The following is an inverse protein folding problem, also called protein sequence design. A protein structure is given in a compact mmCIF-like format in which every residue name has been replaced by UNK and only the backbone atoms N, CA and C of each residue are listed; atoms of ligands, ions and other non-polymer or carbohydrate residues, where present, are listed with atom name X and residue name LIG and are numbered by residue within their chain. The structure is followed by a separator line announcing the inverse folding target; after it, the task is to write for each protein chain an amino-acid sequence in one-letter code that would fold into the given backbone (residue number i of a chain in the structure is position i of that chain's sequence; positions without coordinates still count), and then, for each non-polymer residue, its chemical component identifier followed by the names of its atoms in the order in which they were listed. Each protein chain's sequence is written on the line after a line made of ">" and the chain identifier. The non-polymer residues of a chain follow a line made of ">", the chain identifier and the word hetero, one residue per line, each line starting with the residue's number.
data_IF_644765966952
#
_entry.id   IF_644765966952
#
_cell.length_a   1.000
_cell.length_b   1.000
_cell.length_c   1.000
_cell.angle_alpha   90.00
_cell.angle_beta   90.00
_cell.angle_gamma   90.00
#
_symmetry.space_group_name_H-M   'P 1'
#
loop_
_entity.id
_entity.type
_entity.pdbx_description
1 polymer ?
#
# COMPACT_ATOMS: atom_id res chain seq x y z
N UNK A 1 -0.11 27.21 -7.36
CA UNK A 1 -1.16 26.38 -9.41
C UNK A 1 -2.13 25.83 -8.08
N UNK A 2 -3.45 25.67 -8.10
CA UNK A 2 -3.95 24.77 -7.98
C UNK A 2 -4.42 23.39 -8.70
N UNK A 3 -4.06 22.27 -8.62
CA UNK A 3 -3.70 20.76 -9.82
C UNK A 3 -4.83 20.29 -9.47
N UNK A 4 -5.26 20.17 -10.78
CA UNK A 4 -6.43 19.61 -11.33
C UNK A 4 -5.95 17.58 -11.19
N UNK A 5 -6.78 17.21 -10.15
CA UNK A 5 -6.96 15.46 -9.86
C UNK A 5 -8.24 15.21 -10.37
N UNK A 6 -8.19 14.25 -11.58
CA UNK A 6 -8.99 13.12 -12.17
C UNK A 6 -8.84 11.83 -10.77
N UNK A 7 -10.07 11.36 -10.77
CA UNK A 7 -10.13 9.98 -10.27
C UNK A 7 -10.85 9.03 -10.57
N UNK A 8 -10.44 7.56 -11.02
CA UNK A 8 -10.66 6.73 -11.23
C UNK A 8 -11.04 5.73 -9.75
N UNK A 9 -12.54 5.41 -9.73
CA UNK A 9 -12.87 4.67 -8.73
C UNK A 9 -13.25 5.67 -8.01
N UNK A 10 -14.62 5.02 -7.40
CA UNK A 10 -15.78 5.62 -6.13
C UNK A 10 -15.83 4.57 -5.01
N UNK A 11 -14.60 4.00 -4.80
CA UNK A 11 -14.87 3.19 -3.38
C UNK A 11 -14.46 3.85 -2.07
N UNK A 12 -14.20 3.41 -1.25
CA UNK A 12 -13.77 3.85 0.18
C UNK A 12 -12.42 4.90 0.02
N UNK A 13 -11.56 4.02 -0.44
CA UNK A 13 -10.26 4.63 -0.47
C UNK A 13 -10.08 5.74 -1.34
N UNK A 14 -10.79 5.68 -2.58
CA UNK A 14 -10.97 6.80 -3.40
C UNK A 14 -11.10 8.07 -2.80
N UNK A 15 -12.71 8.10 -1.68
CA UNK A 15 -12.77 9.19 -0.83
C UNK A 15 -11.59 9.35 0.00
N UNK A 16 -11.43 8.70 0.95
CA UNK A 16 -10.33 9.29 1.99
C UNK A 16 -9.60 9.75 0.80
N UNK A 17 -8.94 9.18 0.08
CA UNK A 17 -7.23 9.73 -0.92
C UNK A 17 -7.73 11.36 -1.20
N UNK A 18 -9.40 11.03 -1.99
CA UNK A 18 -9.66 12.82 -2.68
C UNK A 18 -9.94 13.81 -1.28
N UNK A 19 -10.08 13.26 -0.16
CA UNK A 19 -10.52 14.17 1.18
C UNK A 19 -8.83 14.58 1.18
N UNK A 20 -8.08 13.79 1.56
CA UNK A 20 -7.02 14.26 1.50
C UNK A 20 -6.33 15.02 0.71
N UNK A 21 -6.02 14.98 -0.72
CA UNK A 21 -5.74 16.15 -1.63
C UNK A 21 -6.75 17.12 -1.58
N UNK A 22 -7.85 17.27 -1.50
CA UNK A 22 -8.84 18.47 -1.33
C UNK A 22 -8.16 19.37 0.19
N UNK A 23 -8.00 18.69 1.07
CA UNK A 23 -7.41 19.23 2.64
C UNK A 23 -5.88 19.90 2.11
N UNK A 24 -4.81 19.73 1.14
CA UNK A 24 -3.87 20.62 0.98
C UNK A 24 -4.40 21.74 0.50
N UNK A 25 -5.63 22.34 0.40
CA UNK A 25 -5.85 23.26 -0.22
C UNK A 25 -4.93 23.84 -1.69
N UNK A 26 -4.25 22.68 -2.07
CA UNK A 26 -3.57 22.80 -3.40
C UNK A 26 -4.44 22.02 -4.53
N UNK A 27 -5.31 21.06 -4.37
CA UNK A 27 -5.86 20.67 -5.21
C UNK A 27 -7.33 20.77 -5.54
N UNK A 28 -7.85 20.24 -6.54
CA UNK A 28 -9.21 20.32 -6.63
C UNK A 28 -9.51 18.86 -7.55
N UNK A 29 -10.86 18.37 -7.27
CA UNK A 29 -11.31 17.70 -8.19
C UNK A 29 -11.57 17.80 -9.28
N UNK A 30 -11.15 17.51 -10.76
CA UNK A 30 -11.99 17.76 -11.80
C UNK A 30 -12.96 16.73 -12.65
N UNK A 31 -12.89 15.34 -11.98
CA UNK A 31 -13.55 14.68 -13.02
C UNK A 31 -13.19 13.36 -11.74
N UNK A 32 -14.77 12.04 -12.10
CA UNK A 32 -14.98 11.28 -11.11
C UNK A 32 -15.10 10.22 -12.55
N UNK A 33 -14.41 9.16 -12.57
CA UNK A 33 -14.61 7.77 -13.61
C UNK A 33 -15.05 6.64 -12.14
N UNK A 34 -16.12 5.89 -12.64
CA UNK A 34 -16.28 4.83 -12.20
C UNK A 34 -17.08 4.04 -13.03
N UNK A 35 -17.03 2.52 -12.60
CA UNK A 35 -17.67 1.12 -13.10
C UNK A 35 -19.33 1.65 -13.86
N UNK A 36 -19.76 2.75 -12.72
CA UNK A 36 -21.01 2.95 -13.25
C UNK A 36 -21.46 4.47 -13.16
N UNK A 37 -21.88 4.89 -13.88
CA UNK A 37 -22.34 6.59 -13.38
C UNK A 37 -23.19 6.47 -12.75
N UNK A 38 -23.87 5.87 -11.92
CA UNK A 38 -24.52 5.78 -10.67
C UNK A 38 -23.87 6.40 -9.55
N UNK A 39 -22.40 5.07 -9.39
CA UNK A 39 -21.48 5.34 -8.00
C UNK A 39 -20.50 6.61 -8.80
N UNK A 40 -20.01 6.81 -9.85
CA UNK A 40 -19.33 8.51 -10.14
C UNK A 40 -19.44 9.46 -9.27
N UNK A 41 -21.52 9.96 -9.59
CA UNK A 41 -22.45 11.02 -9.52
C UNK A 41 -22.32 10.68 -7.91
N UNK A 42 -23.06 9.33 -7.03
CA UNK A 42 -22.99 9.90 -5.74
C UNK A 42 -21.57 9.99 -5.26
N UNK A 43 -21.03 9.84 -5.73
CA UNK A 43 -19.35 10.05 -5.34
C UNK A 43 -18.85 11.83 -5.46
N UNK A 44 -19.30 12.44 -6.42
CA UNK A 44 -19.34 13.33 -7.20
C UNK A 44 -20.33 14.38 -6.18
N UNK A 45 -21.87 14.14 -5.81
CA UNK A 45 -22.13 15.07 -4.79
C UNK A 45 -21.66 15.12 -3.33
N UNK A 46 -20.92 14.27 -2.94
CA UNK A 46 -20.25 14.14 -1.73
C UNK A 46 -18.97 15.17 -1.84
N UNK A 47 -18.11 15.39 -2.98
CA UNK A 47 -16.80 16.06 -2.68
C UNK A 47 -17.67 17.25 -3.64
N UNK A 48 -18.36 17.43 -4.20
CA UNK A 48 -18.97 18.72 -5.05
C UNK A 48 -18.07 18.73 -6.63
N UNK A 49 -18.10 17.52 -7.07
CA UNK A 49 -17.45 17.15 -8.45
C UNK A 49 -18.88 17.22 -9.60
N UNK A 50 -19.04 17.99 -10.56
CA UNK A 50 -20.29 17.35 -11.52
C UNK A 50 -20.01 16.67 -12.50
N UNK A 51 -18.52 16.96 -12.93
CA UNK A 51 -17.90 15.65 -14.24
C UNK A 51 -17.60 14.46 -13.59
N UNK A 52 -19.10 13.31 -14.00
CA UNK A 52 -19.01 11.92 -13.34
C UNK A 52 -18.96 11.08 -14.60
N UNK A 53 -18.18 10.18 -14.89
CA UNK A 53 -18.41 9.25 -16.31
C UNK A 53 -18.46 7.59 -15.80
N UNK A 54 -18.95 7.10 -16.37
CA UNK A 54 -18.72 5.43 -16.05
C UNK A 54 -17.61 4.97 -16.53
N UNK A 55 -16.54 5.41 -17.88
CA UNK A 55 -15.33 5.17 -18.34
C UNK A 55 -14.47 6.03 -17.95
N UNK A 56 -13.34 6.09 -18.11
CA UNK A 56 -11.84 6.99 -17.67
C UNK A 56 -12.25 8.10 -18.47
N UNK A 57 -11.77 7.46 -20.28
CA UNK A 57 -11.58 8.41 -21.04
C UNK A 57 -11.73 9.45 -21.27
N UNK A 58 -13.36 10.07 -21.11
CA UNK A 58 -13.65 11.48 -21.09
C UNK A 58 -12.99 12.57 -20.08
N UNK A 59 -12.42 11.86 -18.97
CA UNK A 59 -12.15 12.63 -18.38
C UNK A 59 -10.32 13.74 -18.92
N UNK A 60 -10.37 13.46 -19.95
CA UNK A 60 -9.07 13.87 -20.48
C UNK A 60 -9.99 15.34 -20.54
N UNK A 61 -11.43 15.28 -20.83
CA UNK A 61 -11.94 16.69 -21.24
C UNK A 61 -11.99 17.67 -20.03
N UNK A 62 -11.50 17.05 -18.72
CA UNK A 62 -11.90 18.42 -17.51
C UNK A 62 -10.47 18.41 -17.62
N UNK A 63 -9.16 18.22 -18.48
CA UNK A 63 -8.38 18.56 -18.31
C UNK A 63 -7.33 19.02 -17.15
N UNK A 64 -7.22 17.35 -16.41
CA UNK A 64 -6.74 16.95 -15.21
C UNK A 64 -5.13 17.34 -15.39
N UNK A 65 -4.44 17.31 -14.51
CA UNK A 65 -2.46 17.22 -14.13
C UNK A 65 -2.46 15.99 -13.61
N UNK A 66 -2.85 15.00 -12.60
CA UNK A 66 -3.00 14.44 -12.19
C UNK A 66 -4.54 13.31 -12.19
N UNK A 67 -4.12 11.72 -12.33
CA UNK A 67 -4.91 11.00 -11.50
C UNK A 67 -4.64 10.28 -10.27
N UNK A 68 -5.92 10.29 -9.90
CA UNK A 68 -6.07 9.72 -8.55
C UNK A 68 -6.61 7.72 -8.87
N UNK A 69 -5.95 6.56 -9.08
CA UNK A 69 -6.47 5.67 -9.29
C UNK A 69 -7.02 4.32 -8.25
N UNK A 70 -8.27 4.49 -7.88
CA UNK A 70 -8.33 3.17 -6.69
C UNK A 70 -9.93 2.12 -7.12
N UNK A 71 -9.33 1.53 -8.02
CA UNK A 71 -10.04 0.23 -8.64
C UNK A 71 -9.23 -0.77 -8.48
N UNK A 72 -9.81 -1.77 -8.66
CA UNK A 72 -8.95 -3.90 -8.00
C UNK A 72 -7.53 -3.86 -8.63
N UNK A 73 -6.84 -4.55 -8.62
CA UNK A 73 -5.11 -4.15 -9.16
C UNK A 73 -5.35 -4.71 -10.60
N UNK A 74 -5.76 -5.87 -11.23
CA UNK A 74 -6.07 -6.05 -12.42
C UNK A 74 -5.72 -5.18 -13.56
N UNK A 75 -7.80 -4.36 -13.32
CA UNK A 75 -7.35 -3.34 -14.23
C UNK A 75 -6.89 -1.63 -14.09
N UNK A 76 -6.53 -1.79 -12.97
CA UNK A 76 -5.37 -1.01 -12.64
C UNK A 76 -4.62 -0.69 -13.44
N UNK A 77 -3.69 -1.29 -13.75
CA UNK A 77 -2.49 -1.17 -15.12
C UNK A 77 -2.55 -0.82 -16.11
N UNK A 78 -3.66 -1.00 -16.85
CA UNK A 78 -4.47 -0.60 -18.14
C UNK A 78 -5.03 1.22 -17.39
N UNK A 79 -5.55 1.68 -16.60
CA UNK A 79 -6.08 2.77 -15.81
C UNK A 79 -4.26 3.56 -15.86
N UNK A 80 -3.25 3.13 -14.89
CA UNK A 80 -2.55 3.65 -14.95
C UNK A 80 -1.46 4.04 -16.21
N UNK A 81 -1.46 2.78 -17.36
CA UNK A 81 -0.86 3.35 -18.50
C UNK A 81 -1.20 4.50 -19.75
N UNK A 82 -2.64 4.39 -19.51
CA UNK A 82 -3.74 5.07 -19.98
C UNK A 82 -3.41 6.78 -19.40
N UNK A 83 -3.13 6.74 -17.93
CA UNK A 83 -2.77 8.06 -17.66
C UNK A 83 -1.72 8.71 -18.17
N UNK A 84 -0.16 7.92 -18.29
CA UNK A 84 1.15 7.93 -18.59
C UNK A 84 1.11 8.20 -19.91
N UNK A 85 0.31 7.39 -20.60
CA UNK A 85 0.12 8.13 -22.73
C UNK A 85 -0.14 9.17 -22.35
N UNK A 86 -0.88 9.74 -21.68
CA UNK A 86 -1.90 11.17 -21.65
C UNK A 86 -0.65 12.35 -20.79
N UNK A 87 -0.21 11.89 -20.59
CA UNK A 87 1.01 12.75 -20.00
C UNK A 87 0.36 13.27 -18.86
N UNK A 88 -0.19 12.43 -17.51
CA UNK A 88 -0.55 12.61 -16.17
C UNK A 88 0.28 12.08 -15.38
N UNK A 89 0.49 12.70 -14.25
CA UNK A 89 1.13 12.03 -12.95
C UNK A 89 -0.27 11.19 -12.50
N UNK A 90 0.27 10.28 -11.65
CA UNK A 90 -0.42 9.35 -10.91
C UNK A 90 -0.19 8.93 -9.60
N UNK A 91 -1.44 9.14 -8.77
CA UNK A 91 -1.39 8.59 -7.57
C UNK A 91 -2.07 7.36 -7.69
N UNK A 92 -1.47 5.83 -7.55
CA UNK A 92 -2.16 4.43 -7.41
C UNK A 92 -2.49 4.25 -5.88
N UNK A 93 -3.56 3.50 -5.77
CA UNK A 93 -4.12 2.83 -5.05
C UNK A 93 -3.57 1.71 -4.48
N UNK A 94 -2.80 1.59 -3.54
CA UNK A 94 -2.55 0.12 -3.07
C UNK A 94 -1.04 -0.50 -3.79
N UNK A 95 -1.37 -1.45 -4.35
CA UNK A 95 0.26 -2.23 -4.73
C UNK A 95 0.32 -0.97 -5.93
N UNK A 96 1.54 -0.94 -6.72
CA UNK A 96 1.68 -0.02 -7.93
C UNK A 96 1.52 -0.91 -8.88
N UNK A 97 1.30 -2.06 -9.26
CA UNK A 97 1.07 -2.82 -10.57
C UNK A 97 0.26 -4.40 -9.78
N UNK A 98 -0.34 -5.06 -10.83
CA UNK A 98 -0.78 -6.30 -10.68
C UNK A 98 0.51 -7.17 -10.84
N UNK A 99 1.37 -7.02 -11.67
CA UNK A 99 2.81 -7.57 -11.51
C UNK A 99 3.79 -6.80 -11.85
N UNK A 100 5.32 -8.02 -11.62
CA UNK A 100 6.11 -6.48 -11.39
C UNK A 100 7.32 -6.56 -12.62
N UNK A 101 6.52 -7.14 -13.84
CA UNK A 101 6.25 -6.90 -15.51
C UNK A 101 5.83 -5.03 -15.58
N UNK A 102 4.75 -5.16 -14.87
CA UNK A 102 3.74 -3.78 -15.29
C UNK A 102 4.24 -2.76 -14.23
N UNK A 103 4.92 -3.42 -13.26
CA UNK A 103 5.07 -2.48 -12.48
C UNK A 103 6.62 -1.50 -13.04
N UNK A 104 7.28 -2.14 -13.32
CA UNK A 104 9.06 -2.30 -14.38
C UNK A 104 8.45 -1.35 -15.44
N UNK A 105 7.17 -1.94 -16.16
CA UNK A 105 7.38 -0.74 -17.39
C UNK A 105 6.66 0.82 -16.82
N UNK A 106 5.99 0.71 -15.86
CA UNK A 106 5.02 2.40 -15.43
C UNK A 106 6.71 3.00 -14.97
N UNK A 107 7.22 1.98 -13.95
CA UNK A 107 8.61 2.74 -13.85
C UNK A 107 9.05 3.13 -14.94
N UNK A 108 9.95 2.93 -16.21
CA UNK A 108 10.17 2.85 -17.00
C UNK A 108 9.35 4.34 -18.20
N UNK A 109 8.36 4.25 -18.10
CA UNK A 109 7.64 4.82 -19.21
C UNK A 109 7.25 6.00 -17.81
N UNK A 110 7.06 6.55 -16.88
CA UNK A 110 7.44 7.56 -15.81
C UNK A 110 8.54 8.43 -16.14
N UNK A 111 9.77 7.63 -15.79
CA UNK A 111 10.84 8.19 -16.09
C UNK A 111 11.24 8.42 -17.32
N UNK A 112 10.95 8.28 -18.35
CA UNK A 112 11.33 8.61 -19.74
C UNK A 112 10.24 9.67 -20.06
N UNK A 113 9.27 9.75 -19.55
CA UNK A 113 8.31 11.05 -19.47
C UNK A 113 8.08 12.20 -18.42
N UNK A 114 9.79 12.00 -17.49
CA UNK A 114 9.50 13.05 -16.52
C UNK A 114 7.79 13.15 -15.61
N UNK A 115 7.32 11.89 -15.40
CA UNK A 115 6.04 11.93 -14.92
C UNK A 115 6.26 11.06 -13.41
N UNK A 116 5.38 12.29 -12.51
CA UNK A 116 5.64 11.44 -11.33
C UNK A 116 4.44 10.69 -10.82
N UNK A 117 4.91 9.07 -10.52
CA UNK A 117 3.90 8.21 -9.98
C UNK A 117 4.48 7.94 -8.75
N UNK A 118 3.54 7.63 -7.82
CA UNK A 118 3.47 6.87 -6.57
C UNK A 118 2.51 6.11 -5.93
N UNK A 119 2.94 5.09 -5.54
CA UNK A 119 1.94 3.73 -5.36
C UNK A 119 1.74 4.73 -3.38
N UNK A 120 0.45 3.38 -3.07
CA UNK A 120 -0.47 4.11 -2.19
C UNK A 120 -0.38 4.02 -0.78
N UNK A 121 1.06 3.48 -0.37
CA UNK A 121 1.29 3.43 1.20
C UNK A 121 1.75 4.33 1.65
N UNK A 122 0.29 4.67 2.41
CA UNK A 122 0.54 5.95 3.13
C UNK A 122 1.72 5.83 5.03
N UNK A 123 1.81 4.78 5.18
CA UNK A 123 1.80 4.40 6.14
C UNK A 123 3.71 5.17 6.52
N UNK A 124 4.56 5.10 5.31
CA UNK A 124 5.95 5.73 5.26
C UNK A 124 5.53 7.23 6.04
N UNK A 125 4.65 8.03 5.25
CA UNK A 125 4.47 9.06 5.66
C UNK A 125 4.14 9.22 7.36
N UNK A 126 3.76 8.39 7.61
CA UNK A 126 3.18 8.21 9.54
C UNK A 126 4.68 8.73 10.51
N UNK A 127 4.13 9.48 11.27
CA UNK A 127 5.21 9.56 12.10
C UNK A 127 5.74 8.50 13.32
N UNK A 128 4.69 7.74 13.73
CA UNK A 128 4.70 6.24 14.17
C UNK A 128 5.98 5.85 13.73
N UNK A 129 5.61 5.08 12.29
CA UNK A 129 6.76 4.38 11.84
C UNK A 129 8.05 5.09 10.74
N UNK A 130 7.81 6.51 11.15
CA UNK A 130 8.71 7.05 11.15
C UNK A 130 10.26 7.10 12.06
N UNK A 131 9.04 6.99 13.20
CA UNK A 131 9.94 7.00 14.55
C UNK A 131 10.67 5.31 14.43
N UNK A 132 10.08 4.09 14.32
CA UNK A 132 10.19 2.67 14.18
C UNK A 132 11.67 2.63 13.37
N UNK A 133 11.46 3.57 12.40
CA UNK A 133 12.75 3.25 11.29
C UNK A 133 13.61 3.92 12.12
N UNK A 134 13.34 5.15 12.39
CA UNK A 134 14.96 5.60 13.48
C UNK A 134 15.30 4.81 13.98
N UNK A 135 14.53 4.00 15.25
CA UNK A 135 14.82 3.09 16.58
C UNK A 135 15.50 1.82 15.80
N UNK A 136 15.47 1.85 14.60
CA UNK A 136 16.46 0.39 14.06
C UNK A 136 17.74 1.10 13.59
N UNK A 137 17.64 2.61 12.69
CA UNK A 137 18.61 2.76 11.86
C UNK A 137 19.62 3.45 13.38
N UNK A 138 19.25 4.23 14.63
CA UNK A 138 20.07 4.56 15.13
C UNK A 138 20.77 3.51 15.91
N UNK A 139 20.12 2.05 16.01
CA UNK A 139 20.56 1.24 16.77
C UNK A 139 20.26 1.25 18.01
N UNK A 140 18.86 1.65 18.85
CA UNK A 140 18.20 2.01 19.93
C UNK A 140 17.97 1.03 20.88
N UNK A 141 18.06 -0.57 20.35
CA UNK A 141 17.39 -1.69 20.72
C UNK A 141 18.74 -2.09 20.25
N UNK A 142 20.18 -1.94 20.30
CA UNK A 142 21.14 -3.26 20.02
C UNK A 142 21.03 -3.17 18.52
N UNK A 143 21.52 -4.57 17.85
CA UNK A 143 21.61 -5.03 16.32
C UNK A 143 19.80 -6.00 16.20
N UNK A 144 19.42 -5.16 15.22
CA UNK A 144 18.32 -6.12 15.00
C UNK A 144 18.42 -7.56 14.66
N UNK A 145 17.66 -8.97 15.35
CA UNK A 145 17.42 -10.03 15.20
C UNK A 145 15.78 -10.57 14.39
N UNK A 146 15.04 -10.25 15.03
CA UNK A 146 13.95 -10.72 14.33
C UNK A 146 12.85 -9.56 14.11
N UNK A 147 11.73 -10.01 13.65
CA UNK A 147 10.83 -9.10 13.54
C UNK A 147 10.06 -10.06 12.75
N UNK A 148 8.08 -9.29 13.89
CA UNK A 148 7.04 -10.40 13.67
C UNK A 148 5.90 -9.76 13.50
N UNK A 149 5.22 -9.88 11.69
CA UNK A 149 4.06 -8.50 11.87
C UNK A 149 3.25 -10.15 11.79
N UNK A 150 1.52 -9.34 12.00
CA UNK A 150 0.44 -9.92 12.18
C UNK A 150 -0.53 -8.73 11.56
N UNK A 151 -1.44 -9.44 10.25
CA UNK A 151 -2.22 -8.40 9.74
C UNK A 151 -3.51 -9.38 9.47
N UNK A 152 -4.63 -9.09 10.36
CA UNK A 152 -5.94 -9.83 9.79
C UNK A 152 -6.69 -8.52 10.11
N UNK A 153 -7.70 -9.19 8.64
CA UNK A 153 -9.26 -8.63 8.34
C UNK A 153 -10.33 -9.58 8.50
N UNK A 154 -11.17 -9.10 8.95
CA UNK A 154 -12.58 -9.94 8.94
C UNK A 154 -13.14 -9.17 7.67
N UNK A 155 -12.85 -10.32 6.34
CA UNK A 155 -12.83 -10.12 4.79
C UNK A 155 -14.05 -10.91 4.46
N UNK A 156 -14.73 -10.08 3.87
CA UNK A 156 -15.92 -10.31 3.10
C UNK A 156 -15.85 -10.64 1.15
N UNK A 157 -16.10 -12.10 1.52
CA UNK A 157 -15.82 -12.61 0.25
C UNK A 157 -16.46 -12.28 -1.08
N UNK A 158 -17.94 -11.20 -1.04
CA UNK A 158 -18.49 -10.60 -1.87
C UNK A 158 -17.50 -9.21 -2.33
N UNK A 159 -16.64 -8.94 -2.16
CA UNK A 159 -15.71 -7.73 -2.56
C UNK A 159 -14.49 -8.32 -3.38
N UNK A 160 -14.35 -7.58 -4.47
CA UNK A 160 -13.27 -7.60 -5.36
C UNK A 160 -11.90 -8.35 -4.77
N UNK A 161 -11.21 -8.32 -3.86
CA UNK A 161 -9.73 -8.69 -3.14
C UNK A 161 -10.14 -9.62 -2.36
N UNK A 162 -11.43 -10.66 -2.73
CA UNK A 162 -11.45 -12.10 -2.74
C UNK A 162 -11.29 -12.35 -4.43
N UNK A 163 -11.71 -12.25 -5.37
CA UNK A 163 -11.49 -12.53 -6.60
C UNK A 163 -10.35 -12.22 -7.16
N UNK A 164 -9.63 -13.61 -7.22
CA UNK A 164 -8.44 -13.96 -7.85
C UNK A 164 -7.59 -13.10 -9.26
N UNK A 165 -9.35 -13.33 -9.88
CA UNK A 165 -8.93 -12.60 -11.37
C UNK A 165 -8.84 -10.62 -11.26
N UNK A 166 -9.02 -10.00 -10.04
CA UNK A 166 -9.33 -8.87 -9.87
C UNK A 166 -8.39 -8.38 -9.05
N UNK A 167 -7.85 -9.20 -8.05
CA UNK A 167 -7.17 -8.85 -7.07
C UNK A 167 -5.20 -9.19 -7.94
N UNK A 168 -5.18 -10.31 -7.92
CA UNK A 168 -3.84 -10.98 -7.81
C UNK A 168 -3.71 -11.88 -6.43
N UNK A 169 -4.38 -12.10 -5.80
CA UNK A 169 -4.14 -12.92 -4.72
C UNK A 169 -3.90 -12.02 -3.61
N UNK A 170 -3.75 -12.88 -2.11
CA UNK A 170 -3.51 -12.10 -0.78
C UNK A 170 -1.95 -11.77 -1.02
N UNK A 171 -1.06 -12.04 -1.04
CA UNK A 171 0.72 -11.73 -1.22
C UNK A 171 0.35 -10.18 -1.68
N UNK A 172 0.03 -10.00 -2.80
CA UNK A 172 -0.27 -8.60 -3.48
C UNK A 172 -0.81 -7.81 -3.38
N UNK A 173 -2.04 -8.14 -2.37
CA UNK A 173 -2.96 -7.19 -2.18
C UNK A 173 -2.78 -6.87 -0.80
N UNK A 174 -2.85 -7.78 0.21
CA UNK A 174 -2.79 -7.46 1.83
C UNK A 174 -1.46 -7.25 2.45
N UNK A 175 -0.71 -8.32 1.88
CA UNK A 175 0.84 -8.35 2.43
C UNK A 175 1.36 -6.96 2.21
N UNK A 176 1.24 -6.71 0.89
CA UNK A 176 2.12 -5.35 0.13
C UNK A 176 1.28 -4.01 1.24
N UNK A 177 -0.02 -4.09 1.45
CA UNK A 177 -0.34 -3.43 2.29
C UNK A 177 0.43 -3.32 3.87
N UNK A 178 0.15 -4.46 4.11
CA UNK A 178 0.32 -5.06 5.56
C UNK A 178 1.53 -4.75 5.89
N UNK A 179 2.58 -4.94 5.27
CA UNK A 179 4.04 -5.21 6.55
C UNK A 179 4.98 -5.31 4.88
N UNK A 180 4.90 -5.76 3.67
CA UNK A 180 5.90 -5.80 2.59
C UNK A 180 6.85 -4.50 2.65
N UNK A 181 6.05 -3.73 2.50
CA UNK A 181 6.34 -2.26 1.69
C UNK A 181 7.08 -1.30 3.02
N UNK A 182 6.67 -1.68 4.23
CA UNK A 182 7.32 -0.86 5.26
C UNK A 182 8.37 -2.05 5.73
N UNK A 183 8.38 -2.37 5.56
CA UNK A 183 9.68 -4.34 6.36
C UNK A 183 10.70 -3.81 5.15
N UNK A 184 10.49 -3.56 3.93
CA UNK A 184 11.56 -3.15 3.05
C UNK A 184 11.81 -1.83 3.72
N UNK A 185 11.32 -0.83 3.50
CA UNK A 185 11.84 0.60 3.52
C UNK A 185 12.37 0.31 4.74
N UNK A 186 12.06 0.04 5.88
CA UNK A 186 12.91 0.16 7.15
C UNK A 186 14.30 -1.18 6.72
N UNK A 187 14.38 -2.13 6.88
CA UNK A 187 15.07 -2.95 6.91
C UNK A 187 16.03 -3.58 4.90
N UNK A 188 15.38 -2.87 4.16
CA UNK A 188 15.74 -3.34 2.74
C UNK A 188 15.29 -4.35 1.87
N UNK A 189 15.98 -4.99 1.35
CA UNK A 189 14.85 -5.74 0.25
C UNK A 189 15.69 -7.05 0.56
N UNK A 190 14.87 -8.38 0.77
CA UNK A 190 14.74 -9.57 1.58
C UNK A 190 15.69 -10.48 0.39
N UNK A 191 16.35 -11.27 1.24
CA UNK A 191 17.31 -12.02 0.18
C UNK A 191 16.33 -13.37 -0.25
N UNK A 192 15.39 -13.85 0.65
CA UNK A 192 14.60 -14.72 0.49
C UNK A 192 13.38 -15.19 1.36
N UNK A 193 12.50 -15.61 0.47
CA UNK A 193 11.35 -15.90 0.91
C UNK A 193 10.88 -17.47 1.12
N UNK A 194 10.17 -18.28 2.13
CA UNK A 194 10.14 -19.35 2.09
C UNK A 194 8.24 -19.27 3.00
N UNK A 195 7.30 -19.23 2.40
CA UNK A 195 5.71 -19.72 2.67
C UNK A 195 4.95 -20.31 2.57
N UNK A 196 4.03 -20.98 3.42
CA UNK A 196 2.86 -21.32 3.39
C UNK A 196 1.46 -20.72 3.30
N UNK A 197 0.35 -20.98 2.57
CA UNK A 197 -1.04 -20.33 2.37
C UNK A 197 -1.99 -21.38 2.85
N UNK A 198 -3.36 -21.32 3.10
CA UNK A 198 -4.67 -21.18 3.05
C UNK A 198 -5.90 -21.39 2.84
N UNK A 199 -6.97 -22.24 2.71
CA UNK A 199 -8.44 -21.51 1.86
C UNK A 199 -9.09 -22.17 2.82
N UNK A 200 -9.75 -22.25 4.05
CA UNK A 200 -10.44 -23.06 4.45
C UNK A 200 -11.61 -22.57 5.51
N UNK A 201 -11.84 -21.18 4.97
CA UNK A 201 -13.15 -20.42 5.24
C UNK A 201 -14.11 -20.63 4.45
N UNK A 202 -13.72 -19.54 3.17
CA UNK A 202 -14.02 -19.51 1.71
C UNK A 202 -13.49 -20.49 0.91
N UNK A 203 -14.74 -21.49 0.72
CA UNK A 203 -13.91 -22.91 -0.53
C UNK A 203 -14.62 -22.27 -1.95
N UNK A 204 -15.06 -21.24 -1.88
CA UNK A 204 -16.04 -21.15 -4.00
C UNK A 204 -14.75 -21.08 -4.62
N UNK A 205 -14.92 -21.57 -5.95
CA UNK A 205 -14.07 -21.57 -7.16
C UNK A 205 -14.31 -19.88 -7.41
N UNK A 206 -13.12 -19.27 -7.94
CA UNK A 206 -12.77 -17.89 -8.37
C UNK A 206 -12.13 -17.36 -7.04
N UNK A 207 -12.25 -17.77 -5.81
CA UNK A 207 -11.78 -16.92 -4.58
C UNK A 207 -10.28 -16.88 -4.60
N UNK A 208 -9.90 -16.13 -4.10
CA UNK A 208 -8.03 -16.01 -4.17
C UNK A 208 -7.64 -17.66 -3.10
N UNK A 209 -6.29 -17.79 -4.02
CA UNK A 209 -5.97 -19.14 -3.43
C UNK A 209 -5.49 -19.43 -2.19
N UNK A 210 -5.59 -18.65 -1.35
CA UNK A 210 -4.53 -18.11 -0.04
C UNK A 210 -5.43 -16.96 0.53
N UNK A 211 -6.36 -17.59 1.84
CA UNK A 211 -6.98 -16.55 2.81
C UNK A 211 -6.58 -16.18 4.08
N UNK A 212 -5.55 -17.24 4.01
CA UNK A 212 -4.58 -16.88 5.05
C UNK A 212 -2.73 -17.39 4.59
N UNK A 213 -2.13 -16.12 4.78
CA UNK A 213 -0.85 -16.48 4.42
C UNK A 213 0.10 -16.58 5.54
N UNK A 214 1.12 -17.03 5.28
CA UNK A 214 2.64 -17.32 6.29
C UNK A 214 3.85 -16.99 5.54
N UNK A 215 4.77 -15.91 5.40
CA UNK A 215 5.88 -16.17 4.79
C UNK A 215 7.33 -15.46 6.10
N UNK A 216 7.87 -16.47 5.71
CA UNK A 216 9.51 -16.40 6.54
C UNK A 216 10.20 -15.29 5.61
N UNK A 217 10.88 -14.55 6.15
CA UNK A 217 11.82 -13.79 4.87
C UNK A 217 13.02 -13.84 5.85
N UNK A 218 14.69 -13.43 4.97
CA UNK A 218 15.34 -13.08 5.53
C UNK A 218 16.35 -11.38 4.41
N UNK A 219 16.39 -11.10 5.51
CA UNK A 219 16.55 -9.38 5.06
C UNK A 219 18.24 -9.38 4.89
N UNK A 220 19.01 -8.37 4.79
CA UNK A 220 20.13 -7.66 5.06
C UNK A 220 20.43 -8.08 6.36
N UNK A 221 22.10 -8.13 7.00
CA UNK A 221 22.56 -8.71 8.88
C UNK A 221 21.85 -9.86 9.00
N UNK A 222 21.14 -10.90 8.24
CA UNK A 222 20.63 -11.91 8.91
C UNK A 222 19.36 -11.48 9.78
N UNK A 223 18.64 -10.96 9.36
CA UNK A 223 17.43 -10.60 10.05
C UNK A 223 16.61 -11.60 9.72
N UNK A 224 15.69 -11.62 10.91
CA UNK A 224 14.50 -12.92 9.97
C UNK A 224 13.28 -12.23 10.42
N UNK A 225 12.68 -12.36 9.46
CA UNK A 225 10.82 -11.84 9.82
C UNK A 225 9.84 -12.62 9.58
N UNK A 226 8.58 -13.03 10.24
CA UNK A 226 7.88 -13.84 9.89
C UNK A 226 6.60 -12.85 9.69
N UNK A 227 5.71 -12.71 8.69
CA UNK A 227 4.62 -12.10 8.54
C UNK A 227 3.58 -13.34 8.16
N UNK A 228 2.56 -12.47 8.81
CA UNK A 228 1.54 -13.27 8.84
C UNK A 228 0.01 -12.63 8.09
N UNK A 229 -0.79 -12.74 6.97
CA UNK A 229 -1.79 -12.17 6.62
C UNK A 229 -2.88 -13.01 6.62
N UNK A 230 -4.08 -12.15 7.01
CA UNK A 230 -5.48 -13.26 6.89
C UNK A 230 -6.67 -12.52 6.58
N UNK A 231 -7.32 -13.09 5.61
CA UNK A 231 -8.93 -13.00 5.76
C UNK A 231 -10.04 -13.07 6.84
N UNK A 232 -9.61 -13.84 7.82
CA UNK A 232 -10.12 -14.71 8.93
C UNK A 232 -9.66 -13.77 10.18
N UNK A 233 -10.92 -13.46 10.42
CA UNK A 233 -10.94 -12.63 11.72
C UNK A 233 -12.37 -12.73 12.57
N UNK A 234 -12.42 -13.60 13.34
CA UNK A 234 -13.62 -14.32 13.57
C UNK A 234 -14.03 -13.37 15.21
N UNK A 235 -12.89 -12.81 15.53
CA UNK A 235 -13.07 -11.66 17.24
C UNK A 235 -12.99 -10.29 17.16
N UNK A 236 -12.55 -10.19 18.02
CA UNK A 236 -12.09 -8.35 18.21
C UNK A 236 -10.72 -8.18 19.07
N UNK A 237 -10.16 -9.47 18.36
CA UNK A 237 -8.36 -9.17 19.69
C UNK A 237 -7.59 -8.54 18.40
N UNK A 238 -6.29 -7.88 18.41
CA UNK A 238 -5.74 -6.89 17.81
C UNK A 238 -5.55 -7.69 16.48
N UNK A 239 -5.52 -6.86 15.34
CA UNK A 239 -5.33 -7.71 14.22
C UNK A 239 -4.66 -7.02 13.72
N UNK A 240 -3.22 -6.31 13.80
CA UNK A 240 -2.48 -5.35 13.41
C UNK A 240 -1.19 -5.05 14.03
N UNK A 241 -0.26 -5.89 14.34
CA UNK A 241 0.82 -5.76 14.94
C UNK A 241 2.30 -5.69 14.51
N UNK A 242 3.09 -5.62 14.85
CA UNK A 242 4.23 -5.61 14.45
C UNK A 242 5.23 -5.10 15.72
N UNK A 243 6.31 -6.93 16.24
CA UNK A 243 7.45 -6.56 17.25
C UNK A 243 8.98 -6.79 16.48
N UNK A 244 9.29 -5.78 16.86
CA UNK A 244 11.20 -6.14 16.30
C UNK A 244 11.61 -6.12 17.60
N UNK A 245 12.75 -7.70 17.39
CA UNK A 245 13.43 -8.47 18.55
C UNK A 245 15.15 -7.63 17.76
N UNK A 246 15.15 -6.93 18.96
CA UNK A 246 16.83 -6.46 19.06
C UNK A 246 17.94 -7.12 20.30
N UNK A 247 19.11 -6.94 19.85
CA UNK A 247 20.03 -7.56 21.61
C UNK A 247 20.04 -6.76 22.34
N UNK A 248 19.36 -5.60 22.52
CA UNK A 248 19.34 -4.65 23.56
C UNK A 248 18.32 -4.73 24.16
N UNK A 249 17.35 -4.85 23.41
CA UNK A 249 15.65 -4.38 23.62
C UNK A 249 14.93 -4.86 22.25
N UNK A 250 13.42 -4.59 22.20
CA UNK A 250 12.16 -4.73 22.12
C UNK A 250 11.50 -3.56 21.95
N UNK A 251 10.53 -3.50 20.60
CA UNK A 251 9.23 -2.59 20.17
C UNK A 251 8.60 -3.45 19.73
N UNK A 252 7.40 -2.73 19.89
CA UNK A 252 6.03 -3.40 19.11
C UNK A 252 5.22 -1.95 19.07
N UNK A 253 4.91 -2.27 17.94
CA UNK A 253 3.69 -1.55 17.19
C UNK A 253 2.23 -2.51 17.09
N UNK A 254 1.28 -1.54 17.99
CA UNK A 254 0.23 -1.61 17.87
C UNK A 254 -0.64 -0.83 17.14
N UNK A 255 -1.15 -1.57 15.59
CA UNK A 255 -1.43 -0.71 14.66
C UNK A 255 -2.83 -0.30 14.58
N UNK A 256 -3.31 -0.82 15.75
CA UNK A 256 -4.88 -1.19 15.66
C UNK A 256 -5.30 0.27 16.76
N UNK A 257 -4.55 0.46 17.73
CA UNK A 257 -3.96 1.59 18.63
C UNK A 257 -3.53 2.63 18.36
N UNK A 258 -2.34 2.29 17.40
CA UNK A 258 -1.85 3.21 16.72
C UNK A 258 -0.52 3.85 18.12
N UNK A 259 0.10 2.57 18.55
CA UNK A 259 1.10 3.39 19.78
C UNK A 259 2.10 2.30 19.22
N UNK A 260 3.39 2.87 19.83
CA UNK A 260 4.51 1.73 19.71
C UNK A 260 5.04 2.16 21.36
N UNK A 261 5.04 0.72 22.05
CA UNK A 261 5.69 -0.13 23.20
C UNK A 261 7.03 0.32 22.50
N UNK A 262 8.28 0.13 23.61
CA UNK A 262 9.56 0.31 23.60
C UNK A 262 10.24 -0.31 25.02
N UNK A 263 10.89 -1.13 24.84
CA UNK A 263 11.90 -1.74 26.24
C UNK A 263 13.33 -2.03 25.64
N UNK A 264 13.86 -0.89 26.82
CA UNK A 264 14.84 -0.84 26.58
C UNK A 264 15.83 -1.49 27.82
N UNK A 265 16.62 -2.87 28.13
CA UNK A 265 16.96 -3.75 29.12
C UNK A 265 15.96 -2.96 30.22
N UNK A 266 14.83 -3.20 30.52
CA UNK A 266 13.59 -3.33 31.16
C UNK A 266 12.77 -2.12 31.80
N UNK A 267 13.59 -0.55 30.74
CA UNK A 267 13.26 0.73 30.91
C UNK A 267 12.18 0.61 29.55
N UNK A 268 10.89 0.78 30.14
CA UNK A 268 9.83 0.43 29.05
C UNK A 268 9.16 1.79 29.15
N UNK A 269 8.62 2.47 27.71
CA UNK A 269 8.13 3.67 26.99
C UNK A 269 7.07 2.90 26.33
N UNK A 270 5.93 3.93 26.14
CA UNK A 270 5.02 4.02 25.44
C UNK A 270 4.59 5.21 24.64
N UNK A 271 4.68 5.03 23.48
CA UNK A 271 4.53 6.18 22.52
C UNK A 271 3.26 6.33 21.85
N UNK A 272 2.50 7.31 21.99
CA UNK A 272 0.80 7.20 21.79
C UNK A 272 0.86 8.18 20.37
N UNK A 273 0.19 7.90 18.81
CA UNK A 273 0.65 8.41 17.89
C UNK A 273 -0.74 8.53 17.49
N UNK A 274 -2.48 8.33 18.09
CA UNK A 274 -4.19 8.68 17.73
C UNK A 274 -3.88 10.18 17.29
N UNK A 275 -3.23 11.25 17.43
CA UNK A 275 -3.16 12.46 17.79
C UNK A 275 -1.96 13.65 16.51
N UNK A 276 -1.50 12.49 15.97
CA UNK A 276 -0.78 12.53 14.61
C UNK A 276 -1.04 13.05 13.72
N UNK A 277 -0.45 13.31 12.75
CA UNK A 277 -0.89 13.98 11.41
C UNK A 277 -1.50 12.89 10.49
N UNK A 278 -2.62 12.89 9.82
CA UNK A 278 -2.95 11.59 8.66
C UNK A 278 -1.75 11.47 8.20
N UNK A 279 -1.94 10.39 7.82
CA UNK A 279 -0.23 9.78 6.62
C UNK A 279 -0.69 9.90 5.49
N UNK A 280 -2.32 10.14 5.21
CA UNK A 280 -2.43 10.14 3.80
C UNK A 280 -2.95 11.72 3.41
N UNK A 281 -3.29 12.74 4.58
CA UNK A 281 -2.68 13.99 4.27
C UNK A 281 -1.26 14.28 3.96
N UNK A 282 -0.06 13.68 5.09
CA UNK A 282 1.41 13.65 3.94
C UNK A 282 1.49 13.27 2.96
N UNK A 283 0.62 12.16 2.66
CA UNK A 283 1.30 11.36 1.15
C UNK A 283 0.62 12.62 0.26
N UNK A 284 -0.44 13.45 -0.24
CA UNK A 284 -0.95 13.97 -0.66
C UNK A 284 -0.34 15.50 -0.85
N UNK A 285 0.50 16.19 0.27
CA UNK A 285 1.30 17.11 0.35
C UNK A 285 2.32 16.94 -0.62
N UNK A 286 3.02 15.47 -0.28
CA UNK A 286 4.35 15.07 -0.79
C UNK A 286 3.87 14.70 -2.31
N UNK A 287 2.82 14.37 -2.94
CA UNK A 287 2.65 14.06 -4.11
C UNK A 287 2.40 15.37 -4.97
N UNK A 288 1.72 16.53 -4.29
CA UNK A 288 1.72 17.58 -5.30
C UNK A 288 2.98 18.48 -5.01
N UNK A 289 3.66 18.30 -4.54
CA UNK A 289 4.97 18.91 -4.06
C UNK A 289 6.12 18.35 -5.74
N UNK A 290 6.06 17.09 -5.51
CA UNK A 290 6.79 16.42 -6.62
C UNK A 290 6.43 16.99 -8.25
N UNK A 291 5.21 17.61 -8.44
CA UNK A 291 4.90 18.49 -9.27
C UNK A 291 5.94 19.85 -9.81
N UNK A 292 6.02 20.06 -8.80
CA UNK A 292 7.19 21.37 -8.38
C UNK A 292 9.06 20.89 -8.69
N UNK A 293 8.76 19.32 -8.86
CA UNK A 293 10.75 18.95 -8.76
C UNK A 293 10.74 18.64 -7.48
N UNK A 294 10.36 18.97 -6.59
CA UNK A 294 10.82 18.15 -5.04
C UNK A 294 10.71 16.83 -5.13
N UNK A 295 11.52 16.51 -4.26
CA UNK A 295 11.78 14.95 -4.37
C UNK A 295 11.39 14.73 -2.89
N UNK A 296 10.06 14.34 -3.11
CA UNK A 296 9.04 14.21 -1.68
C UNK A 296 8.24 12.78 -1.32
N UNK A 297 8.07 11.63 -2.53
CA UNK A 297 7.49 10.81 -3.23
C UNK A 297 7.95 9.53 -2.02
N UNK A 298 7.80 9.18 -1.38
CA UNK A 298 8.65 7.44 -0.41
C UNK A 298 8.29 6.56 -1.19
N UNK A 299 7.05 6.55 -1.82
CA UNK A 299 7.05 5.01 -3.09
C UNK A 299 6.72 5.27 -4.06
N UNK A 300 8.24 5.68 -4.59
CA UNK A 300 8.37 5.78 -5.79
C UNK A 300 8.03 4.18 -6.92
N UNK A 301 7.53 4.12 -8.31
CA UNK A 301 7.77 3.21 -8.89
C UNK A 301 8.95 1.95 -9.07
N UNK A 302 9.91 2.42 -9.03
CA UNK A 302 11.38 1.90 -8.73
C UNK A 302 11.58 1.13 -7.46
N UNK A 303 10.97 1.83 -6.46
CA UNK A 303 10.93 0.86 -5.23
C UNK A 303 9.90 0.31 -4.47
N UNK A 304 9.14 0.24 -5.22
CA UNK A 304 7.32 -0.38 -5.42
C UNK A 304 7.41 -1.38 -6.05
N UNK A 305 8.41 -1.35 -6.89
CA UNK A 305 8.36 -2.55 -8.41
C UNK A 305 8.84 -3.77 -7.11
N UNK A 306 9.49 -3.98 -6.34
CA UNK A 306 10.47 -4.54 -5.35
C UNK A 306 9.33 -5.31 -4.17
N UNK A 307 8.31 -4.77 -3.87
CA UNK A 307 7.42 -4.84 -2.62
C UNK A 307 6.42 -5.92 -4.10
N UNK A 308 6.34 -5.97 -5.24
CA UNK A 308 5.52 -6.67 -6.59
C UNK A 308 5.95 -7.96 -6.23
N UNK A 309 7.55 -7.46 -6.80
CA UNK A 309 8.07 -9.18 -6.83
C UNK A 309 8.16 -10.17 -5.59
N UNK A 310 8.54 -9.70 -4.08
CA UNK A 310 8.28 -10.04 -3.09
C UNK A 310 7.07 -11.10 -2.81
N UNK A 311 5.85 -9.91 -3.25
CA UNK A 311 4.53 -10.74 -2.92
C UNK A 311 4.54 -11.72 -4.24
N UNK A 312 5.45 -11.60 -5.31
CA UNK A 312 4.66 -12.68 -6.56
C UNK A 312 5.59 -13.94 -5.81
N UNK A 313 6.89 -13.48 -5.05
CA UNK A 313 7.94 -14.60 -4.58
C UNK A 313 7.04 -15.67 -3.25
N UNK A 314 6.16 -14.53 -2.79
CA UNK A 314 5.29 -15.52 -1.65
C UNK A 314 4.25 -15.94 -2.21
N UNK A 315 3.81 -15.93 -3.28
CA UNK A 315 2.69 -16.72 -3.82
C UNK A 315 3.47 -18.14 -4.65
N UNK A 316 4.48 -17.33 -5.41
CA UNK A 316 5.42 -18.94 -5.52
C UNK A 316 5.80 -19.61 -4.71
N UNK A 317 6.32 -19.14 -3.69
CA UNK A 317 6.65 -20.06 -2.39
C UNK A 317 5.04 -20.74 -1.87
N UNK A 318 4.23 -20.06 -1.70
CA UNK A 318 3.06 -20.69 -1.64
C UNK A 318 2.50 -21.88 -1.86
N UNK A 319 2.92 -22.13 -3.48
CA UNK A 319 2.77 -23.17 -4.58
C UNK A 319 3.81 -24.28 -4.62
N UNK A 320 4.55 -24.07 -4.47
CA UNK A 320 5.76 -24.96 -4.14
C UNK A 320 6.46 -25.27 -3.41
N UNK A 321 5.59 -24.61 -2.06
CA UNK A 321 6.36 -25.26 -0.95
C UNK A 321 7.79 -24.94 -0.61
N UNK A 322 8.83 -24.07 -1.80
CA UNK A 322 9.96 -23.80 -1.47
C UNK A 322 10.32 -22.83 -1.26
N UNK A 323 11.71 -22.38 -0.87
CA UNK A 323 11.93 -21.56 -0.73
C UNK A 323 12.21 -20.78 -1.78
N UNK A 324 12.14 -19.66 -2.05
CA UNK A 324 12.51 -18.52 -3.17
C UNK A 324 13.60 -17.56 -3.08
N UNK A 325 14.53 -17.23 -3.86
CA UNK A 325 15.13 -16.26 -3.97
C UNK A 325 14.40 -15.21 -4.80
N UNK A 326 15.46 -13.57 -4.34
CA UNK A 326 14.51 -12.45 -4.59
C UNK A 326 15.79 -12.06 -5.31
#
# INVERSE_FOLDING_TARGET
>A
MIRRIAVIGAGNMARVRSKALLATGQATICGIASRTLASARRFGVEIGCDACYDRYEPLLDTSPDAVLIEIPHQPQDAATFWALEHGLHVLVGGCLASTSQAARQIADVAQAKGLVVEAGYASRYGALWRRVRRLIQDCEMGRLVAVRSIALWAGDPTTWYYDQALSGGMPLTHMTYGYINLLRWILGDPVCVSAMGNRVHHTQVGLVEQETCLANLVFPGDVVANMMASFVKPGDLDGWSVLFLGTEGMAKVDGDHNTLEIDRQGQQETLDYAGSVDPFALQAQAFIAAFEGQDTCLNTPTDCLEDVRVAEAIARSCKSLETVWL
#
